data_IF_050468723205
#
_entry.id   IF_050468723205
#
_cell.length_a   1.000
_cell.length_b   1.000
_cell.length_c   1.000
_cell.angle_alpha   90.00
_cell.angle_beta   90.00
_cell.angle_gamma   90.00
#
_symmetry.space_group_name_H-M   'P 1'
#
loop_
_entity.id
_entity.type
_entity.pdbx_description
1 polymer ?
#
# COMPACT_ATOMS: atom_id res chain seq x y z
N UNK A 1 -49.17 -12.27 63.52
CA UNK A 1 -48.74 -11.55 62.37
C UNK A 1 -47.38 -12.71 61.60
N UNK A 2 -47.88 -12.82 60.50
CA UNK A 2 -46.41 -13.51 59.53
C UNK A 2 -45.86 -12.15 58.83
N UNK A 3 -44.46 -12.88 59.54
CA UNK A 3 -43.09 -11.92 58.87
C UNK A 3 -43.09 -12.57 57.70
N UNK A 4 -42.95 -11.97 56.37
CA UNK A 4 -42.81 -12.39 54.75
C UNK A 4 -41.86 -12.02 54.83
N UNK A 5 -40.93 -13.26 54.19
CA UNK A 5 -39.10 -12.34 54.20
C UNK A 5 -39.38 -12.54 52.64
N UNK A 6 -39.11 -11.44 51.61
CA UNK A 6 -38.90 -11.43 50.19
C UNK A 6 -37.42 -11.81 50.15
N UNK A 7 -36.50 -12.81 49.85
CA UNK A 7 -35.64 -13.48 49.21
C UNK A 7 -35.43 -12.84 48.21
N UNK A 8 -34.65 -11.15 47.35
CA UNK A 8 -34.04 -11.00 46.63
C UNK A 8 -32.95 -11.64 45.80
N UNK A 9 -32.59 -12.23 45.06
CA UNK A 9 -31.68 -13.62 44.44
C UNK A 9 -31.58 -12.44 43.07
N UNK A 10 -30.11 -11.78 43.02
CA UNK A 10 -29.44 -11.61 42.28
C UNK A 10 -28.58 -11.85 41.39
N UNK A 11 -29.34 -12.08 40.58
CA UNK A 11 -28.69 -12.63 38.95
C UNK A 11 -27.61 -11.93 38.63
N UNK A 12 -26.59 -12.16 38.66
CA UNK A 12 -25.30 -12.19 38.32
C UNK A 12 -25.07 -12.52 36.66
N UNK A 13 -24.87 -11.56 35.73
CA UNK A 13 -24.72 -11.56 34.72
C UNK A 13 -22.85 -12.09 34.57
N UNK A 14 -22.21 -13.10 34.75
CA UNK A 14 -20.97 -13.43 33.76
C UNK A 14 -21.01 -12.53 32.85
N UNK A 15 -20.26 -11.67 32.40
CA UNK A 15 -19.53 -11.07 31.34
C UNK A 15 -18.15 -11.60 30.91
N UNK A 16 -18.49 -12.84 30.08
CA UNK A 16 -17.39 -13.45 29.63
C UNK A 16 -16.56 -12.22 28.97
N UNK A 17 -15.15 -12.11 28.99
CA UNK A 17 -14.38 -11.60 28.27
C UNK A 17 -14.44 -12.35 26.98
N UNK A 18 -14.70 -11.65 25.76
CA UNK A 18 -14.23 -11.54 24.12
C UNK A 18 -13.37 -11.80 23.92
N UNK A 19 -12.15 -12.90 24.27
CA UNK A 19 -10.74 -12.94 23.84
C UNK A 19 -11.10 -13.00 22.47
N UNK A 20 -10.33 -11.65 21.99
CA UNK A 20 -10.08 -11.42 20.49
C UNK A 20 -8.77 -12.62 20.52
N UNK A 21 -8.89 -13.42 19.78
CA UNK A 21 -8.05 -14.45 19.17
C UNK A 21 -7.18 -13.71 18.11
N UNK A 22 -6.26 -12.63 18.16
CA UNK A 22 -5.70 -11.76 16.94
C UNK A 22 -4.69 -12.98 16.38
N UNK A 23 -4.84 -13.80 15.11
CA UNK A 23 -4.45 -14.96 14.80
C UNK A 23 -3.56 -14.48 13.55
N UNK A 24 -2.58 -13.62 14.09
CA UNK A 24 -1.13 -12.80 13.35
C UNK A 24 0.04 -13.98 13.97
N UNK A 25 -0.01 -15.25 13.34
CA UNK A 25 1.22 -15.86 12.97
C UNK A 25 2.05 -15.59 11.90
N UNK A 26 1.79 -14.37 11.34
CA UNK A 26 3.24 -14.10 10.45
C UNK A 26 4.22 -14.37 10.90
N UNK A 27 5.11 -15.11 10.08
CA UNK A 27 6.78 -15.18 10.44
C UNK A 27 7.41 -13.57 10.47
N UNK A 28 7.85 -12.99 11.52
CA UNK A 28 8.73 -12.10 11.53
C UNK A 28 9.78 -11.80 9.91
N UNK A 29 9.90 -10.63 9.35
CA UNK A 29 11.03 -10.61 8.23
C UNK A 29 12.00 -9.57 8.88
N UNK A 30 13.18 -9.32 8.48
CA UNK A 30 14.39 -8.70 8.64
C UNK A 30 15.02 -8.45 7.40
N UNK A 31 14.71 -7.61 6.75
CA UNK A 31 15.21 -7.33 5.14
C UNK A 31 16.56 -6.06 5.44
N UNK A 32 17.83 -5.96 5.42
CA UNK A 32 18.61 -4.95 5.29
C UNK A 32 18.57 -4.72 3.84
N UNK A 33 18.52 -3.04 3.64
CA UNK A 33 18.23 -2.48 2.46
C UNK A 33 19.41 -3.02 1.41
N UNK A 34 20.46 -3.59 2.00
CA UNK A 34 21.79 -4.48 1.49
C UNK A 34 21.19 -5.69 0.35
N UNK A 35 20.18 -5.86 1.37
CA UNK A 35 19.83 -7.51 1.15
C UNK A 35 18.70 -7.29 -0.07
N UNK A 36 18.11 -6.37 0.25
CA UNK A 36 16.80 -6.25 -1.22
C UNK A 36 16.98 -6.76 -2.71
N UNK A 37 16.44 -7.99 -2.89
CA UNK A 37 16.48 -8.22 -4.42
C UNK A 37 15.89 -7.81 -5.10
N UNK A 38 16.48 -6.73 -5.75
CA UNK A 38 16.25 -5.87 -7.02
C UNK A 38 15.76 -6.58 -8.19
N UNK A 39 14.70 -6.71 -9.04
CA UNK A 39 14.08 -7.24 -10.20
C UNK A 39 13.81 -6.18 -11.05
N UNK A 40 14.72 -5.96 -12.31
CA UNK A 40 14.01 -5.31 -13.12
C UNK A 40 12.60 -5.80 -13.94
N UNK A 41 11.83 -3.87 -13.63
CA UNK A 41 10.15 -4.41 -14.64
C UNK A 41 10.47 -4.51 -15.98
N UNK A 42 9.34 -5.86 -16.25
CA UNK A 42 9.58 -5.95 -17.63
C UNK A 42 8.90 -4.57 -18.60
N UNK A 43 9.03 -4.12 -19.54
CA UNK A 43 8.78 -3.20 -20.16
C UNK A 43 8.87 -1.65 -19.97
N UNK A 44 9.61 -1.44 -18.87
CA UNK A 44 10.06 -0.09 -18.38
C UNK A 44 11.50 -0.30 -17.40
N UNK A 45 12.32 0.08 -18.69
CA UNK A 45 13.54 0.37 -18.42
C UNK A 45 14.06 1.05 -17.35
N UNK A 46 14.59 0.42 -16.46
CA UNK A 46 15.50 1.30 -15.16
C UNK A 46 14.31 1.82 -14.39
N UNK A 47 12.87 0.99 -14.28
CA UNK A 47 12.31 0.85 -13.09
C UNK A 47 12.53 -0.67 -12.59
N UNK A 48 12.98 -0.72 -11.07
CA UNK A 48 13.43 -2.17 -10.40
C UNK A 48 12.58 -1.89 -9.14
N UNK A 49 12.13 -3.39 -9.16
CA UNK A 49 11.57 -3.86 -7.41
C UNK A 49 12.34 -4.72 -6.87
N UNK A 50 11.69 -4.48 -5.57
CA UNK A 50 12.19 -5.55 -4.80
C UNK A 50 11.35 -6.02 -3.47
N UNK A 51 10.49 -7.12 -4.00
CA UNK A 51 9.68 -7.65 -2.83
C UNK A 51 10.35 -8.11 -1.34
N UNK A 52 9.28 -7.36 -0.70
CA UNK A 52 9.60 -7.55 0.46
C UNK A 52 8.81 -8.53 1.61
N UNK A 53 7.41 -8.46 1.32
CA UNK A 53 6.25 -9.75 1.70
C UNK A 53 5.33 -9.96 0.95
N UNK A 54 4.98 -11.15 0.51
CA UNK A 54 3.39 -11.98 -0.14
C UNK A 54 4.85 -11.74 -2.03
N UNK A 55 4.20 -11.90 -2.57
CA UNK A 55 4.52 -11.74 -4.49
C UNK A 55 3.51 -10.92 -4.82
N UNK A 56 3.77 -9.76 -4.77
CA UNK A 56 2.84 -8.71 -5.59
C UNK A 56 3.03 -9.01 -7.73
N UNK A 57 3.56 -9.95 -7.75
CA UNK A 57 3.18 -10.27 -9.16
C UNK A 57 2.29 -11.32 -9.26
N UNK A 58 1.52 -11.68 -8.02
CA UNK A 58 0.45 -12.61 -8.25
C UNK A 58 -0.61 -12.83 -7.30
N UNK A 59 -0.54 -11.50 -6.45
CA UNK A 59 -1.54 -10.84 -4.96
C UNK A 59 -1.17 -10.00 -4.34
N UNK A 60 -2.06 -9.77 -3.40
CA UNK A 60 -1.29 -8.97 -2.42
C UNK A 60 0.47 -8.89 -2.07
N UNK A 61 0.68 -7.80 -2.10
CA UNK A 61 2.53 -7.66 -1.47
C UNK A 61 3.00 -6.76 -1.12
N UNK A 62 3.81 -6.46 -0.47
CA UNK A 62 4.72 -5.09 -0.11
C UNK A 62 6.06 -5.24 -0.76
N UNK A 63 6.32 -4.12 -1.39
CA UNK A 63 7.42 -4.03 -1.79
C UNK A 63 8.35 -2.61 -2.46
N UNK A 64 9.42 -2.46 -2.58
CA UNK A 64 10.18 -1.05 -3.10
C UNK A 64 10.21 -1.35 -3.98
N UNK A 65 10.43 0.22 -4.42
CA UNK A 65 10.21 0.91 -6.48
C UNK A 65 11.15 1.35 -6.25
N UNK A 66 12.35 1.25 -7.32
CA UNK A 66 13.12 2.84 -8.16
C UNK A 66 12.04 2.72 -9.21
N UNK A 67 12.30 4.35 -8.93
CA UNK A 67 12.36 4.83 -10.56
C UNK A 67 13.62 5.95 -10.83
N UNK A 68 14.44 5.27 -12.44
CA UNK A 68 15.17 6.29 -12.81
C UNK A 68 14.67 7.88 -12.53
N UNK A 69 15.59 8.65 -12.48
CA UNK A 69 15.60 10.06 -12.64
C UNK A 69 14.90 10.69 -14.05
N UNK A 70 13.98 11.15 -13.72
CA UNK A 70 13.01 11.65 -15.13
C UNK A 70 11.87 10.77 -15.45
N UNK A 71 11.78 9.60 -14.85
CA UNK A 71 10.48 8.27 -14.99
C UNK A 71 9.75 9.52 -14.99
N UNK A 72 8.46 8.94 -16.22
CA UNK A 72 7.47 9.36 -16.37
C UNK A 72 6.50 8.28 -16.75
N UNK A 73 5.37 7.83 -16.35
CA UNK A 73 4.31 7.36 -16.14
C UNK A 73 2.86 8.32 -16.60
N UNK A 74 3.06 7.85 -17.88
CA UNK A 74 1.48 8.65 -18.93
C UNK A 74 0.44 8.32 -17.90
N UNK A 75 -0.82 8.78 -18.33
CA UNK A 75 -1.99 8.20 -17.80
C UNK A 75 -2.31 6.84 -17.45
N UNK A 76 -2.73 6.61 -16.42
CA UNK A 76 -2.34 4.88 -15.93
C UNK A 76 -3.30 4.30 -15.04
N UNK A 77 -3.50 3.38 -14.62
CA UNK A 77 -4.63 2.74 -13.39
C UNK A 77 -3.77 1.84 -12.66
N UNK A 78 -4.26 1.21 -11.59
CA UNK A 78 -3.87 -0.07 -10.97
C UNK A 78 -4.92 -0.99 -10.85
N UNK A 79 -5.23 -2.03 -10.49
CA UNK A 79 -6.58 -2.80 -10.88
C UNK A 79 -6.51 -3.10 -9.70
N UNK A 80 -5.87 -2.93 -8.43
CA UNK A 80 -5.83 -3.14 -7.37
C UNK A 80 -5.68 -1.79 -6.60
N UNK A 81 -6.01 -1.96 -5.05
CA UNK A 81 -5.95 -0.79 -4.38
C UNK A 81 -4.95 -0.69 -3.79
N UNK A 82 -3.67 0.28 -3.41
CA UNK A 82 -2.38 0.37 -3.52
C UNK A 82 -2.16 2.07 -2.18
N UNK A 83 -1.43 1.65 -1.33
CA UNK A 83 -0.97 2.69 -0.60
C UNK A 83 0.81 2.76 -1.22
N UNK A 84 0.95 3.70 -0.80
CA UNK A 84 2.66 3.71 -1.19
C UNK A 84 3.43 5.15 -0.20
N UNK A 85 3.77 5.15 0.18
CA UNK A 85 5.28 5.98 1.18
C UNK A 85 6.17 6.57 0.04
N UNK A 86 6.49 8.06 0.01
CA UNK A 86 8.19 8.55 -0.77
C UNK A 86 9.06 8.32 0.10
N UNK A 87 9.80 7.09 -0.12
CA UNK A 87 11.38 7.07 0.69
C UNK A 87 12.40 8.06 0.40
N UNK A 88 12.49 8.54 -1.34
CA UNK A 88 13.36 8.99 -1.44
C UNK A 88 13.25 9.89 -2.62
N UNK A 89 13.72 11.21 -3.10
CA UNK A 89 13.13 11.48 -4.15
C UNK A 89 11.97 12.53 -4.05
N UNK A 90 11.42 12.92 -4.83
CA UNK A 90 10.15 13.92 -5.32
C UNK A 90 9.47 13.04 -6.32
N UNK A 91 7.94 12.56 -6.13
CA UNK A 91 6.97 11.97 -6.79
C UNK A 91 6.26 13.40 -7.09
N UNK A 92 5.79 13.37 -8.37
CA UNK A 92 4.45 14.23 -8.71
C UNK A 92 3.36 13.33 -9.65
N UNK A 93 1.99 13.62 -9.19
CA UNK A 93 1.32 12.67 -9.80
C UNK A 93 -0.01 13.81 -10.08
N UNK A 94 -0.64 13.61 -11.53
CA UNK A 94 -2.00 14.44 -11.49
C UNK A 94 -2.73 13.42 -11.69
N UNK A 95 -3.90 13.81 -10.66
CA UNK A 95 -5.26 13.04 -10.34
C UNK A 95 -6.45 14.09 -10.76
N UNK A 96 -7.34 13.29 -11.51
CA UNK A 96 -8.69 14.47 -11.82
C UNK A 96 -8.11 15.98 -12.54
N UNK A 97 -6.94 15.69 -13.03
CA UNK A 97 -6.16 17.29 -13.53
C UNK A 97 -5.52 17.50 -12.68
N UNK A 98 -5.33 17.65 -11.56
CA UNK A 98 -4.96 18.28 -10.16
C UNK A 98 -3.49 17.79 -9.87
N UNK A 99 -2.12 18.63 -9.85
CA UNK A 99 -1.00 18.26 -9.80
C UNK A 99 -0.79 18.18 -8.21
N UNK A 100 -0.42 17.00 -7.94
CA UNK A 100 0.28 16.66 -6.11
C UNK A 100 1.91 16.50 -6.13
N UNK A 101 2.30 16.99 -5.63
CA UNK A 101 4.12 17.06 -5.20
C UNK A 101 3.99 16.10 -3.51
N UNK A 102 4.60 15.20 -4.32
CA UNK A 102 5.26 14.21 -3.06
C UNK A 102 6.91 14.26 -2.72
N UNK A 103 6.98 15.06 -1.71
CA UNK A 103 8.70 14.88 -1.11
C UNK A 103 8.83 13.37 -0.40
N UNK A 104 9.86 13.33 0.32
CA UNK A 104 10.52 11.84 1.02
C UNK A 104 9.58 11.92 2.56
N UNK A 105 9.13 10.70 2.76
CA UNK A 105 8.13 11.17 4.06
C UNK A 105 6.78 11.13 3.21
N UNK A 106 6.34 11.22 2.30
CA UNK A 106 5.15 11.08 1.74
C UNK A 106 4.14 10.20 1.49
N UNK A 107 2.97 10.39 1.73
CA UNK A 107 2.12 9.11 1.84
C UNK A 107 1.17 9.39 1.00
N UNK A 108 0.68 8.47 -0.05
CA UNK A 108 -0.97 8.34 -0.99
C UNK A 108 -1.51 7.10 -1.13
N UNK A 109 -2.48 6.92 -1.05
CA UNK A 109 -3.43 6.30 -1.71
C UNK A 109 -4.38 6.35 -3.33
N UNK A 110 -4.40 4.79 -3.72
CA UNK A 110 -5.57 4.89 -4.88
C UNK A 110 -6.38 3.64 -4.60
N UNK A 111 -7.27 3.88 -4.86
CA UNK A 111 -8.61 2.79 -4.88
C UNK A 111 -8.55 2.31 -6.26
N UNK A 112 -8.19 0.80 -6.15
CA UNK A 112 -8.06 0.20 -7.39
C UNK A 112 -8.81 0.97 -8.39
N UNK A 113 -8.57 1.01 -10.10
CA UNK A 113 -8.58 1.75 -11.31
C UNK A 113 -8.64 3.36 -11.27
N UNK A 114 -8.33 4.19 -10.22
CA UNK A 114 -8.09 5.47 -9.93
C UNK A 114 -7.15 5.95 -10.71
N UNK A 115 -7.28 6.44 -12.02
CA UNK A 115 -6.44 6.85 -13.09
C UNK A 115 -5.78 8.23 -12.30
N UNK A 116 -4.17 7.82 -12.71
CA UNK A 116 -3.32 8.73 -12.42
C UNK A 116 -1.91 8.92 -13.45
N UNK A 117 -1.33 10.38 -13.23
CA UNK A 117 0.21 10.14 -13.68
C UNK A 117 1.55 9.95 -12.55
N UNK A 118 2.14 9.57 -12.78
CA UNK A 118 3.27 9.31 -12.00
C UNK A 118 4.83 9.61 -12.63
N UNK A 119 5.48 11.15 -11.87
CA UNK A 119 6.64 11.51 -12.19
C UNK A 119 7.39 11.22 -11.01
N UNK A 120 8.71 10.78 -11.38
CA UNK A 120 10.26 11.10 -10.42
C UNK A 120 10.92 12.64 -11.31
N UNK A 121 10.83 13.29 -10.25
CA UNK A 121 11.49 14.61 -10.84
C UNK A 121 12.66 14.55 -9.98
N UNK A 122 13.08 14.19 -8.89
CA UNK A 122 14.64 14.18 -8.28
C UNK A 122 15.66 13.50 -9.45
N UNK A 123 17.29 14.16 -9.42
CA UNK A 123 17.84 13.88 -10.44
C UNK A 123 18.72 12.25 -9.90
N UNK A 124 18.11 12.32 -8.62
CA UNK A 124 19.16 11.08 -8.28
C UNK A 124 18.03 9.58 -7.99
N UNK A 125 16.91 10.53 -8.83
CA UNK A 125 15.71 9.40 -9.11
C UNK A 125 14.80 9.22 -7.90
N UNK A 126 14.04 8.12 -7.45
CA UNK A 126 13.14 8.54 -6.40
C UNK A 126 12.60 6.61 -6.02
N UNK A 127 12.43 6.43 -5.03
CA UNK A 127 12.19 5.09 -3.95
C UNK A 127 11.17 5.35 -3.80
N UNK A 128 9.57 4.00 -4.17
CA UNK A 128 8.82 4.33 -3.04
C UNK A 128 8.69 3.04 -1.90
N UNK A 129 8.11 3.20 -1.04
CA UNK A 129 7.35 1.70 0.02
C UNK A 129 5.92 1.15 -0.85
N UNK A 130 5.28 0.58 -1.19
CA UNK A 130 4.04 -0.12 -1.85
C UNK A 130 3.71 -0.73 -1.06
N UNK A 131 2.80 -0.80 -0.44
CA UNK A 131 1.51 -2.05 -0.02
C UNK A 131 0.21 -2.49 -0.65
N UNK A 132 0.09 -3.69 -1.69
CA UNK A 132 -0.96 -3.33 -2.47
C UNK A 132 -1.26 -5.04 -2.05
N UNK A 133 -3.23 -4.51 -2.24
CA UNK A 133 -3.86 -5.20 -1.91
C UNK A 133 -4.69 -6.37 -2.90
N UNK A 134 -4.16 -6.41 -4.04
CA UNK A 134 -4.02 -7.24 -4.97
C UNK A 134 -2.85 -7.24 -5.91
N UNK A 135 -2.69 -8.28 -7.48
CA UNK A 135 -1.86 -8.13 -8.32
C UNK A 135 -1.50 -7.00 -8.67
N UNK A 136 -0.18 -7.05 -8.74
CA UNK A 136 0.47 -5.28 -9.23
C UNK A 136 0.44 -5.14 -10.33
N UNK A 137 -0.07 -4.28 -11.12
CA UNK A 137 -0.04 -4.34 -12.52
C UNK A 137 -0.06 -2.81 -12.84
N UNK A 138 0.06 -2.03 -14.09
CA UNK A 138 0.14 -0.96 -14.47
C UNK A 138 -0.76 -0.47 -15.84
N UNK A 139 -1.57 0.04 -16.14
CA UNK A 139 -2.66 -0.39 -16.91
C UNK A 139 -2.40 0.93 -17.68
N UNK A 140 -2.39 1.57 -18.80
CA UNK A 140 -1.79 2.33 -19.10
C UNK A 140 -3.88 2.81 -19.65
N UNK A 141 -3.40 4.04 -20.11
CA UNK A 141 -5.18 4.51 -20.28
C UNK A 141 -5.07 5.10 -21.54
N UNK A 142 -5.84 5.03 -22.67
CA UNK A 142 -5.99 5.36 -23.98
C UNK A 142 -6.61 7.07 -23.79
N UNK A 143 -5.70 7.62 -24.30
CA UNK A 143 -5.42 9.07 -24.28
C UNK A 143 -6.50 9.25 -25.69
N UNK A 144 -7.48 9.85 -25.14
CA UNK A 144 -8.64 9.52 -26.36
C UNK A 144 -7.61 11.01 -27.40
N UNK A 145 -8.06 10.43 -28.59
CA UNK A 145 -7.24 11.05 -29.61
C UNK A 145 -7.95 12.47 -30.09
N UNK A 146 -7.68 13.68 -29.88
CA UNK A 146 -8.35 14.68 -30.45
C UNK A 146 -8.49 15.48 -31.20
#
# INVERSE_FOLDING_TARGET
MRKLIVVVTLAGAALLPWAVEAKGGGKAVFDSAGDLKWKETPDTPGVQTAAVAGDPTKGAGKFFVKLPSGFSAGLHHHTADHFAVVVSGTIVQTVDGQEYTFPPGSYFSHTGKKQHTTKCTDPAGCMLFVDTHGKWDVVPEKTAAK
#
